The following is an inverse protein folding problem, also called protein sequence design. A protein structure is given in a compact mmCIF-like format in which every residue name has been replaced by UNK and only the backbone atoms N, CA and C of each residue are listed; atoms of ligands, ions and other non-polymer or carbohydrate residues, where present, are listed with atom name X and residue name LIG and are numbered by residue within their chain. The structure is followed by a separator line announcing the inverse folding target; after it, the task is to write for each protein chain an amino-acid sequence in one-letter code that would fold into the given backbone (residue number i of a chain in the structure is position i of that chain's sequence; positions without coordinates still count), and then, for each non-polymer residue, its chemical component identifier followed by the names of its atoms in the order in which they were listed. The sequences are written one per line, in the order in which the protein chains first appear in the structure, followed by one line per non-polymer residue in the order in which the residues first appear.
data_IF_828939085758
#
_entry.id   IF_828939085758
#
_cell.length_a   1.000
_cell.length_b   1.000
_cell.length_c   1.000
_cell.angle_alpha   90.00
_cell.angle_beta   90.00
_cell.angle_gamma   90.00
#
_symmetry.space_group_name_H-M   'P 1'
#
loop_
_entity.id
_entity.type
_entity.pdbx_description
1 polymer ?
#
# COMPACT_ATOMS: atom_id res chain seq x y z
N UNK A 1 2.01 -18.81 -33.10
CA UNK A 1 2.01 -19.82 -34.29
C UNK A 1 1.30 -19.64 -35.52
N UNK A 2 0.10 -18.72 -35.85
CA UNK A 2 -0.39 -18.18 -37.43
C UNK A 2 1.14 -16.92 -37.87
N UNK A 3 1.36 -16.51 -37.21
CA UNK A 3 2.42 -15.51 -38.05
C UNK A 3 3.56 -16.29 -38.89
N UNK A 4 4.40 -17.37 -37.63
CA UNK A 4 5.22 -18.32 -38.15
C UNK A 4 4.39 -19.16 -39.03
N UNK A 5 3.41 -19.69 -39.40
CA UNK A 5 2.53 -20.25 -40.20
C UNK A 5 2.50 -19.05 -41.62
N UNK A 6 2.16 -18.11 -41.23
CA UNK A 6 2.21 -17.54 -42.52
C UNK A 6 2.77 -16.82 -42.87
N UNK A 7 4.53 -17.14 -42.69
CA UNK A 7 5.58 -16.40 -43.09
C UNK A 7 6.09 -17.84 -43.62
N UNK A 8 5.59 -18.90 -43.30
CA UNK A 8 5.81 -20.54 -43.69
C UNK A 8 5.04 -21.04 -44.98
N UNK A 9 3.48 -20.10 -44.77
CA UNK A 9 2.43 -20.46 -46.35
C UNK A 9 2.55 -19.35 -47.04
N UNK A 10 3.27 -18.02 -46.57
CA UNK A 10 3.31 -17.22 -48.19
C UNK A 10 4.76 -17.38 -49.37
N UNK A 11 4.81 -18.57 -49.44
CA UNK A 11 5.91 -19.07 -49.76
C UNK A 11 6.58 -19.21 -51.68
N UNK A 12 6.23 -17.31 -51.83
CA UNK A 12 6.74 -17.19 -53.09
C UNK A 12 7.78 -16.09 -52.97
N UNK A 13 8.72 -15.56 -51.96
CA UNK A 13 9.53 -14.46 -52.04
C UNK A 13 11.14 -14.83 -51.65
N UNK A 14 12.12 -14.60 -52.21
CA UNK A 14 13.20 -15.28 -51.87
C UNK A 14 13.83 -14.79 -50.66
N UNK A 15 13.48 -13.94 -49.68
CA UNK A 15 13.45 -13.27 -48.47
C UNK A 15 12.37 -14.67 -47.35
N UNK A 16 11.39 -14.97 -47.97
CA UNK A 16 10.75 -15.79 -47.07
C UNK A 16 11.65 -17.09 -47.03
N UNK A 17 12.20 -17.50 -47.94
CA UNK A 17 12.67 -18.80 -47.99
C UNK A 17 14.05 -19.02 -47.48
N UNK A 18 14.67 -18.08 -47.37
CA UNK A 18 15.73 -17.40 -46.44
C UNK A 18 15.63 -17.14 -44.92
N UNK A 19 14.34 -16.78 -44.41
CA UNK A 19 14.14 -17.22 -43.52
C UNK A 19 14.14 -18.28 -43.00
N UNK A 20 13.23 -19.31 -43.24
CA UNK A 20 12.71 -20.45 -42.72
C UNK A 20 13.63 -21.57 -42.75
N UNK A 21 14.93 -20.97 -44.06
CA UNK A 21 16.28 -21.94 -44.10
C UNK A 21 16.70 -21.80 -42.96
N UNK A 22 17.44 -20.02 -42.22
CA UNK A 22 18.14 -19.88 -41.64
C UNK A 22 17.12 -20.35 -40.17
N UNK A 23 16.03 -20.48 -39.63
CA UNK A 23 15.45 -20.30 -38.83
C UNK A 23 15.32 -21.65 -38.65
N UNK A 24 14.86 -22.70 -38.90
CA UNK A 24 15.26 -24.21 -38.96
C UNK A 24 16.32 -24.78 -38.88
N UNK A 25 17.45 -24.19 -39.35
CA UNK A 25 18.74 -23.87 -39.29
C UNK A 25 19.31 -24.28 -37.72
N UNK A 26 18.83 -22.79 -37.15
CA UNK A 26 19.16 -22.40 -35.76
C UNK A 26 18.71 -23.42 -34.59
N UNK A 27 17.68 -24.03 -34.98
CA UNK A 27 16.61 -24.95 -34.14
C UNK A 27 17.81 -26.43 -34.03
N UNK A 28 18.35 -26.95 -35.29
CA UNK A 28 19.34 -27.49 -35.01
C UNK A 28 21.07 -27.70 -34.19
N UNK A 29 20.91 -26.32 -34.70
CA UNK A 29 22.09 -25.95 -33.64
C UNK A 29 22.29 -25.93 -32.38
N UNK A 30 23.10 -26.48 -31.65
CA UNK A 30 23.40 -26.62 -30.55
C UNK A 30 23.96 -25.46 -29.71
N UNK A 31 24.29 -24.70 -30.40
CA UNK A 31 25.48 -22.95 -29.75
C UNK A 31 23.86 -22.23 -29.58
N UNK A 32 23.21 -22.33 -30.58
CA UNK A 32 21.52 -21.57 -30.61
C UNK A 32 20.78 -22.14 -29.20
N UNK A 33 20.36 -23.49 -29.05
CA UNK A 33 19.85 -24.00 -27.86
C UNK A 33 20.84 -23.92 -26.57
N UNK A 34 22.00 -23.70 -26.72
CA UNK A 34 22.43 -23.30 -25.31
C UNK A 34 22.20 -21.91 -25.16
N UNK A 35 22.26 -20.91 -26.15
CA UNK A 35 21.72 -19.58 -25.72
C UNK A 35 20.64 -19.19 -25.31
N UNK A 36 19.59 -20.41 -26.21
CA UNK A 36 18.33 -19.99 -25.91
C UNK A 36 17.81 -20.54 -24.27
N UNK A 37 18.19 -21.35 -24.15
CA UNK A 37 18.22 -21.90 -22.47
C UNK A 37 18.88 -21.00 -21.11
N UNK A 38 19.67 -20.18 -21.81
CA UNK A 38 20.49 -19.11 -21.16
C UNK A 38 19.46 -18.09 -21.10
N UNK A 39 19.12 -17.38 -22.50
CA UNK A 39 17.45 -16.68 -22.39
C UNK A 39 16.53 -16.82 -21.24
N UNK A 40 16.55 -17.79 -21.40
CA UNK A 40 14.79 -18.61 -20.85
C UNK A 40 15.44 -18.70 -19.39
N UNK A 41 16.87 -18.85 -18.73
CA UNK A 41 16.94 -18.58 -16.95
C UNK A 41 17.07 -17.16 -16.85
N UNK A 42 17.84 -16.22 -17.92
CA UNK A 42 17.67 -14.60 -17.73
C UNK A 42 16.28 -14.13 -18.63
N UNK A 43 15.09 -14.69 -18.40
CA UNK A 43 14.25 -14.52 -18.00
C UNK A 43 13.18 -15.51 -18.43
N UNK A 44 13.55 -16.16 -16.95
CA UNK A 44 12.32 -16.83 -15.92
C UNK A 44 10.21 -17.06 -16.78
N UNK A 45 9.81 -15.94 -17.75
CA UNK A 45 8.92 -15.43 -18.40
C UNK A 45 8.85 -16.54 -19.80
N UNK A 46 9.77 -17.30 -20.24
CA UNK A 46 10.12 -17.69 -21.44
C UNK A 46 9.51 -19.13 -21.42
N UNK A 47 8.32 -19.36 -21.14
CA UNK A 47 7.32 -20.59 -21.25
C UNK A 47 7.24 -20.82 -22.78
N UNK A 48 7.46 -21.86 -23.16
CA UNK A 48 7.26 -23.03 -24.26
C UNK A 48 7.15 -21.94 -25.75
N UNK A 49 6.59 -21.41 -25.85
CA UNK A 49 6.10 -20.59 -27.02
C UNK A 49 6.90 -19.40 -27.11
N UNK A 50 7.63 -19.16 -26.32
CA UNK A 50 8.45 -17.99 -26.13
C UNK A 50 9.92 -17.72 -26.47
N UNK A 51 10.68 -19.06 -26.89
CA UNK A 51 11.66 -19.51 -27.26
C UNK A 51 11.16 -19.75 -28.83
N UNK A 52 10.24 -19.69 -29.35
CA UNK A 52 10.12 -19.30 -30.96
C UNK A 52 10.27 -18.08 -31.57
N UNK A 53 9.60 -16.76 -30.51
CA UNK A 53 9.74 -15.71 -31.09
C UNK A 53 10.84 -15.33 -30.72
N UNK A 54 11.63 -15.56 -29.95
CA UNK A 54 13.16 -15.22 -29.85
C UNK A 54 14.23 -15.62 -30.63
N UNK A 55 14.15 -17.45 -31.33
CA UNK A 55 14.86 -17.49 -32.07
C UNK A 55 14.19 -16.86 -33.61
N UNK A 56 12.75 -16.39 -33.66
CA UNK A 56 12.39 -15.66 -34.92
C UNK A 56 12.72 -14.34 -34.73
N UNK A 57 12.82 -13.68 -33.79
CA UNK A 57 13.63 -12.39 -33.98
C UNK A 57 15.38 -12.29 -33.49
N UNK A 58 15.94 -12.97 -33.33
CA UNK A 58 17.24 -13.42 -33.71
C UNK A 58 17.43 -14.09 -34.80
N UNK A 59 16.77 -14.89 -35.56
CA UNK A 59 17.02 -14.67 -37.23
C UNK A 59 16.74 -13.59 -38.02
N UNK A 60 15.83 -12.92 -37.71
CA UNK A 60 15.48 -11.46 -38.72
C UNK A 60 16.19 -10.86 -38.37
N UNK A 61 16.65 -10.17 -37.39
CA UNK A 61 18.35 -9.45 -36.86
C UNK A 61 19.34 -10.25 -37.31
N UNK A 62 19.96 -11.22 -37.73
CA UNK A 62 20.58 -12.31 -38.45
C UNK A 62 20.44 -11.73 -39.87
N UNK A 63 19.73 -12.17 -40.51
CA UNK A 63 19.69 -11.89 -42.20
C UNK A 63 19.54 -10.34 -42.10
N UNK A 64 19.35 -9.29 -41.63
CA UNK A 64 19.34 -7.94 -41.49
C UNK A 64 20.93 -7.29 -41.31
N UNK A 65 21.44 -7.67 -40.16
CA UNK A 65 23.13 -7.08 -39.55
C UNK A 65 23.84 -8.40 -39.92
N UNK A 66 23.84 -9.44 -40.55
CA UNK A 66 24.93 -10.04 -41.15
C UNK A 66 25.76 -10.80 -39.47
N UNK A 67 25.12 -11.05 -38.52
CA UNK A 67 25.16 -11.91 -37.19
C UNK A 67 24.73 -13.52 -36.81
N UNK A 68 25.53 -14.48 -36.67
CA UNK A 68 24.83 -15.64 -36.22
C UNK A 68 24.23 -15.02 -35.12
N UNK A 69 22.58 -16.27 -35.11
CA UNK A 69 21.58 -16.52 -34.27
C UNK A 69 22.56 -16.47 -32.71
N UNK A 70 23.19 -17.27 -32.92
CA UNK A 70 23.77 -17.61 -31.41
C UNK A 70 24.27 -16.42 -31.21
N UNK A 71 24.97 -15.65 -31.32
CA UNK A 71 25.54 -14.45 -31.20
C UNK A 71 24.88 -13.47 -30.30
N UNK A 72 23.33 -13.15 -31.35
CA UNK A 72 22.47 -12.17 -31.08
C UNK A 72 21.63 -12.82 -29.94
N UNK A 73 21.28 -13.92 -29.41
CA UNK A 73 20.74 -14.67 -28.88
C UNK A 73 21.56 -14.21 -27.14
N UNK A 74 22.67 -14.09 -27.20
CA UNK A 74 23.50 -13.55 -26.22
C UNK A 74 23.87 -12.70 -25.83
N UNK A 75 23.80 -11.64 -26.92
CA UNK A 75 23.41 -10.45 -26.52
C UNK A 75 22.51 -10.21 -25.77
N UNK A 76 21.45 -10.93 -26.11
CA UNK A 76 20.02 -10.53 -25.51
C UNK A 76 20.03 -10.73 -24.17
N UNK A 77 20.64 -12.22 -24.00
CA UNK A 77 20.72 -12.80 -22.52
C UNK A 77 21.57 -11.62 -21.56
N UNK A 78 22.23 -11.28 -21.96
CA UNK A 78 23.29 -10.29 -21.45
C UNK A 78 21.80 -8.60 -20.94
N UNK A 79 21.96 -7.87 -22.15
CA UNK A 79 20.86 -7.21 -22.19
C UNK A 79 19.90 -7.57 -21.12
N UNK A 80 19.20 -8.35 -20.56
CA UNK A 80 17.89 -9.05 -20.26
C UNK A 80 19.00 -9.11 -18.42
N UNK A 81 19.86 -9.66 -18.52
CA UNK A 81 20.61 -9.82 -17.33
C UNK A 81 21.09 -8.46 -16.65
N UNK A 82 21.43 -7.38 -17.56
CA UNK A 82 21.41 -5.87 -17.06
C UNK A 82 20.40 -5.81 -16.89
N UNK A 83 19.17 -5.77 -17.20
CA UNK A 83 18.28 -4.82 -16.71
C UNK A 83 17.48 -5.55 -15.38
N UNK A 84 17.44 -6.42 -15.30
CA UNK A 84 17.15 -7.56 -14.15
C UNK A 84 18.32 -6.96 -12.80
N UNK A 85 19.01 -6.76 -13.38
CA UNK A 85 20.36 -6.05 -12.10
C UNK A 85 20.14 -4.33 -11.81
N UNK A 86 19.39 -3.73 -12.53
CA UNK A 86 18.90 -2.50 -12.50
C UNK A 86 17.70 -2.39 -11.98
N UNK A 87 16.48 -3.55 -12.52
CA UNK A 87 15.51 -3.33 -11.60
C UNK A 87 15.58 -3.97 -9.95
N UNK A 88 16.36 -4.41 -9.59
CA UNK A 88 16.65 -5.44 -8.40
C UNK A 88 17.63 -4.37 -7.69
N UNK A 89 17.94 -3.47 -8.56
CA UNK A 89 19.09 -2.31 -7.35
C UNK A 89 17.80 -0.86 -7.31
N UNK A 90 16.91 -1.20 -8.20
CA UNK A 90 15.74 0.36 -8.09
C UNK A 90 14.76 -0.14 -7.10
N UNK A 91 14.30 -1.58 -6.75
CA UNK A 91 13.49 -2.12 -6.18
C UNK A 91 13.56 -2.05 -5.06
N UNK A 92 15.62 -2.44 -4.45
CA UNK A 92 16.31 -2.09 -3.04
C UNK A 92 15.98 -0.81 -2.58
N UNK A 93 15.93 -0.09 -3.66
CA UNK A 93 16.32 1.55 -3.16
C UNK A 93 14.75 1.90 -2.54
N UNK A 94 14.23 1.57 -3.41
CA UNK A 94 12.18 1.98 -3.10
C UNK A 94 11.89 1.05 -2.41
N UNK A 95 12.23 -0.13 -1.42
CA UNK A 95 11.99 -0.69 -0.08
C UNK A 95 13.09 -0.09 0.74
N UNK A 96 14.21 0.65 0.64
CA UNK A 96 14.48 1.19 1.65
C UNK A 96 14.25 2.49 2.00
N UNK A 97 13.90 3.05 0.78
CA UNK A 97 13.45 4.51 1.11
C UNK A 97 11.71 4.72 1.74
N UNK A 98 11.00 3.39 1.18
CA UNK A 98 9.79 3.37 1.85
C UNK A 98 10.38 2.81 3.35
N UNK A 99 11.20 2.14 3.72
CA UNK A 99 11.20 1.54 4.71
C UNK A 99 11.64 2.64 6.17
N UNK A 100 12.80 3.73 5.58
CA UNK A 100 12.86 5.02 6.23
C UNK A 100 11.59 6.10 6.62
N UNK A 101 10.73 5.89 5.92
CA UNK A 101 9.32 6.94 5.60
C UNK A 101 8.72 6.25 6.78
N UNK A 102 8.31 4.84 6.66
CA UNK A 102 7.99 4.10 7.90
C UNK A 102 8.33 4.36 9.40
N UNK A 103 10.01 4.53 9.47
CA UNK A 103 10.53 4.59 10.55
C UNK A 103 10.50 6.17 11.14
N UNK A 104 10.49 6.84 10.33
CA UNK A 104 10.26 8.24 10.49
C UNK A 104 8.40 8.79 10.93
N UNK A 105 7.77 7.66 10.37
CA UNK A 105 6.16 8.16 10.65
C UNK A 105 5.88 7.19 12.00
N UNK A 106 6.24 5.76 12.11
CA UNK A 106 5.98 4.87 13.38
C UNK A 106 5.92 5.88 14.53
N UNK A 107 6.78 6.58 15.06
CA UNK A 107 6.24 7.34 16.24
C UNK A 107 5.07 8.18 16.58
N UNK A 108 4.85 8.78 15.77
CA UNK A 108 3.78 9.74 15.32
C UNK A 108 2.51 8.98 15.42
N UNK A 109 2.59 7.79 15.02
CA UNK A 109 1.10 7.47 14.57
C UNK A 109 1.50 6.34 16.33
N UNK A 110 2.23 6.11 16.91
CA UNK A 110 2.25 5.32 18.19
C UNK A 110 1.52 6.45 19.71
N UNK A 111 2.34 7.76 18.88
CA UNK A 111 1.63 8.82 19.63
C UNK A 111 0.07 8.87 19.63
N UNK A 112 -0.02 8.79 18.13
CA UNK A 112 -1.95 9.63 17.87
C UNK A 112 -2.62 8.23 18.57
N UNK A 113 -2.44 6.70 18.46
CA UNK A 113 -2.75 5.24 19.10
C UNK A 113 -3.21 5.74 20.78
N UNK A 114 -1.87 6.31 21.26
CA UNK A 114 -1.96 6.55 22.67
C UNK A 114 -2.83 7.04 22.88
N UNK A 115 -2.71 8.96 22.21
CA UNK A 115 -3.87 9.97 22.42
C UNK A 115 -5.32 9.41 22.15
N UNK A 116 -5.85 8.77 21.07
CA UNK A 116 -6.98 8.04 20.80
C UNK A 116 -7.33 6.85 22.10
N UNK A 117 -6.50 6.91 21.86
CA UNK A 117 -6.89 5.11 23.56
C UNK A 117 -7.63 6.41 25.07
N UNK A 118 -6.22 7.01 25.35
CA UNK A 118 -6.57 8.27 26.37
C UNK A 118 -8.01 8.53 26.04
N UNK A 119 -8.39 9.39 24.66
CA UNK A 119 -9.78 9.98 24.57
C UNK A 119 -10.92 8.73 24.62
N UNK A 120 -10.64 7.82 23.98
CA UNK A 120 -11.64 7.01 24.51
C UNK A 120 -12.14 6.32 25.44
N UNK A 121 -11.10 6.83 26.52
CA UNK A 121 -11.92 6.18 27.93
C UNK A 121 -12.13 7.87 28.65
N UNK A 122 -11.63 8.70 28.12
CA UNK A 122 -11.88 10.21 28.90
C UNK A 122 -13.49 10.86 28.13
N UNK A 123 -13.87 10.76 27.08
CA UNK A 123 -14.93 11.16 26.79
C UNK A 123 -16.60 10.23 27.03
N UNK A 124 -16.33 8.57 27.20
CA UNK A 124 -17.39 8.39 28.01
C UNK A 124 -17.69 8.62 29.71
N UNK A 125 -16.39 8.87 29.99
CA UNK A 125 -16.23 8.96 31.74
C UNK A 125 -17.07 10.56 31.78
N UNK A 126 -16.69 11.47 30.88
CA UNK A 126 -16.97 12.87 31.14
C UNK A 126 -18.22 13.24 30.78
N UNK A 127 -18.35 12.12 30.06
CA UNK A 127 -20.07 12.60 29.12
C UNK A 127 -21.43 11.80 30.08
N UNK A 128 -20.58 11.14 30.84
CA UNK A 128 -21.63 10.43 31.88
C UNK A 128 -21.47 11.32 32.98
N UNK A 129 -20.80 11.86 33.26
CA UNK A 129 -20.66 12.97 34.34
C UNK A 129 -21.57 14.27 33.85
N UNK A 130 -21.18 14.75 32.91
CA UNK A 130 -21.46 16.12 32.28
C UNK A 130 -22.93 15.72 31.67
N UNK A 131 -24.00 14.51 31.95
CA UNK A 131 -25.30 14.40 31.47
C UNK A 131 -26.25 15.16 32.13
N UNK A 132 -26.98 16.22 30.94
CA UNK A 132 -27.52 17.50 31.44
C UNK A 132 -28.87 16.93 32.49
N UNK A 133 -29.00 16.01 32.17
CA UNK A 133 -30.17 15.48 33.03
C UNK A 133 -29.90 14.90 34.59
N UNK A 134 -28.82 14.43 34.87
CA UNK A 134 -28.62 13.90 35.94
C UNK A 134 -27.81 14.96 36.90
N UNK A 135 -26.65 15.53 36.24
CA UNK A 135 -26.44 16.85 36.79
C UNK A 135 -27.01 18.06 37.46
N UNK A 136 -27.77 18.60 36.27
CA UNK A 136 -28.87 19.79 36.47
C UNK A 136 -29.92 19.46 37.94
N UNK A 137 -30.38 18.37 37.56
CA UNK A 137 -31.51 17.56 38.61
C UNK A 137 -31.13 17.06 40.05
N UNK A 138 -29.74 16.83 40.17
CA UNK A 138 -29.09 16.77 41.28
C UNK A 138 -28.43 18.07 42.25
N UNK A 139 -28.44 18.74 41.53
CA UNK A 139 -28.21 20.22 42.26
C UNK A 139 -29.28 20.96 42.17
N UNK A 140 -30.35 21.06 41.48
CA UNK A 140 -31.49 21.51 41.70
C UNK A 140 -31.80 20.47 43.32
N UNK A 141 -32.12 19.65 43.12
CA UNK A 141 -32.76 18.68 44.44
C UNK A 141 -31.47 19.10 45.76
N UNK A 142 -30.32 19.61 45.77
CA UNK A 142 -29.54 19.50 46.38
C UNK A 142 -29.96 21.32 47.26
N UNK A 143 -30.07 21.57 45.81
CA UNK A 143 -30.62 23.40 46.57
C UNK A 143 -31.95 23.57 46.97
N UNK A 144 -32.46 22.74 46.36
CA UNK A 144 -34.37 22.82 47.45
C UNK A 144 -34.24 21.90 48.64
N UNK A 145 -33.26 20.64 48.99
CA UNK A 145 -32.81 20.32 50.36
C UNK A 145 -32.19 21.32 51.17
N UNK A 146 -30.91 22.53 50.70
CA UNK A 146 -30.78 23.43 51.67
C UNK A 146 -31.60 24.31 52.16
N UNK A 147 -32.76 24.84 51.04
CA UNK A 147 -33.68 26.04 51.37
C UNK A 147 -34.45 25.45 51.97
N UNK A 148 -34.80 23.75 52.06
CA UNK A 148 -35.85 22.96 53.08
C UNK A 148 -35.33 22.76 54.65
N UNK A 149 -33.62 22.87 54.75
CA UNK A 149 -33.12 23.02 55.94
C UNK A 149 -33.01 24.20 56.69
N UNK A 150 -33.77 25.55 55.51
CA UNK A 150 -33.31 26.75 56.06
C UNK A 150 -32.40 27.67 56.16
N UNK A 151 -31.65 27.05 54.95
CA UNK A 151 -30.38 27.83 54.45
C UNK A 151 -30.93 29.01 53.71
N UNK A 152 -30.51 30.17 53.99
CA UNK A 152 -30.69 31.39 52.81
C UNK A 152 -29.91 31.05 51.48
N UNK A 153 -30.28 31.88 50.39
CA UNK A 153 -29.58 31.62 49.20
C UNK A 153 -28.06 32.46 49.50
N UNK A 154 -27.72 33.24 50.03
CA UNK A 154 -26.52 34.04 50.41
C UNK A 154 -25.58 33.28 51.22
N UNK A 155 -26.19 32.40 52.06
CA UNK A 155 -25.97 31.45 53.16
C UNK A 155 -25.47 30.37 52.16
N UNK A 156 -25.65 29.68 51.41
CA UNK A 156 -25.49 28.63 50.42
C UNK A 156 -24.62 29.06 49.42
N UNK A 157 -24.13 30.49 49.28
CA UNK A 157 -23.16 31.30 48.25
C UNK A 157 -22.05 31.18 48.64
N UNK A 158 -22.31 31.57 50.16
CA UNK A 158 -20.98 31.60 51.12
C UNK A 158 -20.45 30.35 51.39
N UNK A 159 -20.97 29.17 51.34
CA UNK A 159 -20.50 27.66 51.87
C UNK A 159 -19.85 27.40 50.14
N UNK A 160 -20.04 28.04 49.36
CA UNK A 160 -20.06 27.55 47.60
C UNK A 160 -20.83 26.65 46.73
N UNK A 161 -21.95 26.57 47.68
CA UNK A 161 -22.93 26.20 47.03
C UNK A 161 -22.77 24.29 46.19
N UNK A 162 -23.89 23.76 45.58
CA UNK A 162 -23.90 22.17 45.35
C UNK A 162 -23.11 22.53 43.49
N UNK A 163 -22.20 21.51 43.14
CA UNK A 163 -21.39 21.77 42.21
C UNK A 163 -21.90 20.42 41.46
N UNK A 164 -21.65 20.94 40.25
CA UNK A 164 -21.18 21.92 39.08
C UNK A 164 -21.80 23.11 39.35
N UNK A 165 -21.88 24.20 38.99
CA UNK A 165 -22.37 25.39 38.75
C UNK A 165 -22.62 25.58 37.16
N UNK A 166 -23.72 26.19 36.65
CA UNK A 166 -24.06 26.54 35.19
C UNK A 166 -22.28 27.30 34.30
N UNK A 167 -21.58 27.39 34.65
CA UNK A 167 -20.42 28.44 34.65
C UNK A 167 -19.76 26.61 33.81
N UNK A 168 -19.16 25.72 35.07
CA UNK A 168 -18.60 24.63 35.45
C UNK A 168 -19.32 23.46 34.34
N UNK A 169 -20.69 23.28 34.48
CA UNK A 169 -21.27 22.78 33.27
C UNK A 169 -20.95 23.03 31.89
N UNK A 170 -21.14 24.17 31.81
CA UNK A 170 -20.34 24.86 29.99
C UNK A 170 -19.01 24.75 30.11
N UNK A 171 -18.01 24.74 30.85
CA UNK A 171 -16.86 24.77 30.70
C UNK A 171 -16.20 22.69 30.25
N UNK A 172 -17.04 22.09 31.21
CA UNK A 172 -17.47 20.71 31.38
C UNK A 172 -17.63 20.15 29.78
N UNK A 173 -18.55 20.62 29.15
CA UNK A 173 -19.17 20.50 27.60
C UNK A 173 -18.49 20.92 26.88
N UNK A 174 -17.85 22.26 26.85
CA UNK A 174 -17.08 22.84 25.73
C UNK A 174 -15.33 21.71 25.84
N UNK A 175 -14.96 21.45 27.01
CA UNK A 175 -14.02 20.33 26.86
C UNK A 175 -14.35 19.02 26.43
N UNK A 176 -15.38 18.81 26.17
CA UNK A 176 -15.94 17.30 25.90
C UNK A 176 -16.34 17.75 24.07
N UNK A 177 -16.62 18.52 23.72
CA UNK A 177 -16.40 18.94 22.38
C UNK A 177 -15.29 19.14 22.10
N UNK A 178 -14.32 19.58 22.91
CA UNK A 178 -12.82 19.91 22.12
C UNK A 178 -12.05 18.47 22.19
N UNK A 179 -12.22 17.56 23.08
CA UNK A 179 -11.97 16.10 22.82
C UNK A 179 -12.36 15.24 21.80
N UNK A 180 -13.59 15.21 21.54
CA UNK A 180 -14.58 14.94 20.46
C UNK A 180 -13.76 15.63 18.71
N UNK A 181 -13.97 16.65 18.97
CA UNK A 181 -13.06 17.15 17.59
C UNK A 181 -11.93 16.64 17.77
N UNK A 182 -11.04 16.54 18.19
CA UNK A 182 -9.55 16.24 18.42
C UNK A 182 -9.80 14.44 18.05
N UNK A 183 -10.44 13.84 18.81
CA UNK A 183 -10.75 12.47 18.45
C UNK A 183 -10.72 12.35 16.85
N UNK A 184 -12.12 13.07 16.16
CA UNK A 184 -12.32 13.01 14.89
C UNK A 184 -11.00 13.32 14.05
N UNK A 185 -9.95 14.69 14.17
CA UNK A 185 -8.89 14.61 13.58
C UNK A 185 -8.01 13.88 13.51
N UNK A 186 -7.67 13.12 14.90
CA UNK A 186 -6.79 12.09 14.76
C UNK A 186 -6.78 11.13 14.11
N UNK A 187 -8.61 10.61 13.81
CA UNK A 187 -8.98 9.69 13.00
C UNK A 187 -9.24 9.63 11.86
N UNK A 188 -8.94 11.00 11.17
CA UNK A 188 -8.89 11.49 9.99
C UNK A 188 -7.29 11.22 9.43
N UNK A 189 -6.34 11.73 10.25
CA UNK A 189 -5.15 11.75 10.49
C UNK A 189 -4.83 10.34 10.16
N UNK A 190 -5.14 9.12 10.77
CA UNK A 190 -4.64 7.77 10.65
C UNK A 190 -5.72 7.20 9.28
N UNK A 191 -6.25 7.82 8.86
CA UNK A 191 -7.32 6.76 7.41
C UNK A 191 -6.32 7.74 6.21
N UNK A 192 -5.47 9.04 6.61
CA UNK A 192 -4.99 9.88 5.37
C UNK A 192 -3.60 9.47 5.14
N UNK A 193 -2.99 8.55 6.26
CA UNK A 193 -1.69 8.03 6.26
C UNK A 193 -1.84 7.22 4.91
N UNK A 194 -0.39 7.33 3.70
CA UNK A 194 -0.44 6.91 2.12
C UNK A 194 0.40 5.92 2.20
N UNK A 195 0.68 6.11 3.38
CA UNK A 195 2.31 5.23 3.52
C UNK A 195 1.75 3.45 3.84
N UNK A 196 0.54 3.52 4.28
CA UNK A 196 0.24 1.96 4.51
C UNK A 196 -0.81 1.37 3.85
N UNK A 197 0.11 1.06 2.57
CA UNK A 197 -1.15 0.47 1.44
C UNK A 197 -0.92 -0.65 1.99
N UNK A 198 -1.29 -1.35 2.70
CA UNK A 198 -1.35 -3.23 2.95
C UNK A 198 -1.54 -3.97 1.64
N UNK A 199 -1.82 -3.28 0.63
CA UNK A 199 -1.88 -4.19 -0.55
C UNK A 199 -0.69 -4.81 -0.93
N UNK A 200 0.35 -3.84 -0.65
CA UNK A 200 1.50 -3.76 -0.78
C UNK A 200 2.44 -4.65 -0.10
N UNK A 201 1.71 -4.89 1.06
CA UNK A 201 2.55 -6.32 1.57
C UNK A 201 1.82 -7.31 1.55
N UNK A 202 0.96 -7.52 0.96
CA UNK A 202 -0.11 -8.83 0.81
C UNK A 202 0.67 -9.01 -0.47
N UNK A 203 1.70 -10.02 -0.48
CA UNK A 203 2.02 -10.93 -1.05
C UNK A 203 1.13 -12.28 -1.70
N UNK A 204 -0.24 -12.11 -0.96
CA UNK A 204 -1.13 -13.15 -1.41
C UNK A 204 -1.53 -13.05 -2.83
N UNK A 205 -0.79 -13.14 -3.49
CA UNK A 205 -0.82 -13.24 -5.05
C UNK A 205 -0.26 -14.77 -5.00
N UNK A 206 -0.37 -16.04 -4.20
CA UNK A 206 0.25 -17.10 -3.95
C UNK A 206 -1.28 -17.86 -3.73
N UNK A 207 -1.84 -18.56 -4.29
CA UNK A 207 -3.01 -19.78 -3.78
C UNK A 207 -4.51 -19.24 -3.06
N UNK A 208 -5.36 -19.83 -4.04
CA UNK A 208 -6.61 -19.60 -3.94
C UNK A 208 -7.40 -20.22 -2.95
N UNK A 209 -8.59 -19.30 -2.35
CA UNK A 209 -9.71 -20.75 -2.11
C UNK A 209 -10.88 -20.18 -2.50
N UNK A 210 -11.63 -20.47 -3.74
CA UNK A 210 -12.94 -20.46 -3.93
C UNK A 210 -13.29 -21.66 -3.29
#
# INVERSE_FOLDING_TARGET
MQELIDILNGGDSAADMAFAKLYFAAWGDRSVRLALNRVAIAEKALIDEGAHFEVAAAVTQSLAGGGSVAQILRERELQLTRQRELARSERALFIRESNARRAEAAPILAACAREQLELSQTIPALAQEVSAGRVHNRREASLAAMRDAGLTDEQVDAVGGPKPTENELAAQQASLASMRARMASLKAFAASAPFYDLSLLDDSTANGRQ
#
